data_IF_467771045869
#
_entry.id   IF_467771045869
#
_cell.length_a   1.000
_cell.length_b   1.000
_cell.length_c   1.000
_cell.angle_alpha   90.00
_cell.angle_beta   90.00
_cell.angle_gamma   90.00
#
_symmetry.space_group_name_H-M   'P 1'
#
loop_
_entity.id
_entity.type
_entity.pdbx_description
1 polymer ?
#
# COMPACT_ATOMS: atom_id res chain seq x y z
N UNK A 1 -13.78 13.95 20.21
CA UNK A 1 -13.66 13.86 18.90
C UNK A 1 -12.53 12.26 18.03
N UNK A 2 -13.43 11.69 17.19
CA UNK A 2 -12.30 10.68 16.72
C UNK A 2 -11.06 10.94 16.47
N UNK A 3 -10.20 10.14 16.69
CA UNK A 3 -9.07 10.66 15.82
C UNK A 3 -8.74 10.84 14.83
N UNK A 4 -9.28 10.09 13.44
CA UNK A 4 -9.93 10.57 12.42
C UNK A 4 -10.45 11.98 12.05
N UNK A 5 -11.51 12.67 13.01
CA UNK A 5 -12.06 14.09 12.61
C UNK A 5 -10.68 15.00 13.24
N UNK A 6 -9.89 14.63 14.40
CA UNK A 6 -8.48 15.37 14.67
C UNK A 6 -7.60 15.36 13.49
N UNK A 7 -7.31 13.94 12.69
CA UNK A 7 -6.31 14.78 11.62
C UNK A 7 -7.52 15.45 10.58
N UNK A 8 -8.60 15.33 10.39
CA UNK A 8 -9.09 16.33 9.25
C UNK A 8 -9.16 17.84 10.04
N UNK A 9 -9.69 18.06 11.04
CA UNK A 9 -9.04 19.28 11.55
C UNK A 9 -7.45 19.76 11.64
N UNK A 10 -6.65 19.23 11.71
CA UNK A 10 -4.95 18.69 11.05
C UNK A 10 -5.11 19.33 9.62
N UNK A 11 -5.86 18.67 8.73
CA UNK A 11 -5.80 18.98 7.81
C UNK A 11 -6.27 20.36 6.91
N UNK A 12 -7.55 20.63 8.23
CA UNK A 12 -8.83 21.66 7.50
C UNK A 12 -7.34 23.09 7.80
N UNK A 13 -6.69 23.30 8.80
CA UNK A 13 -5.59 24.14 9.52
C UNK A 13 -4.58 24.03 7.91
N UNK A 14 -4.22 22.78 7.74
CA UNK A 14 -3.01 22.68 6.85
C UNK A 14 -3.43 23.23 5.47
N UNK A 15 -4.91 23.02 4.58
CA UNK A 15 -5.26 23.57 3.92
C UNK A 15 -5.54 25.00 4.00
N UNK A 16 -5.90 25.55 4.83
CA UNK A 16 -6.22 27.08 4.63
C UNK A 16 -4.71 28.23 4.97
N UNK A 17 -3.91 27.28 5.62
CA UNK A 17 -2.44 28.08 5.17
C UNK A 17 -2.23 27.95 3.99
N UNK A 18 -2.08 26.52 2.84
CA UNK A 18 -1.73 26.70 1.52
C UNK A 18 -1.98 27.85 0.78
N UNK A 19 -3.89 27.49 0.93
CA UNK A 19 -5.02 28.09 0.14
C UNK A 19 -4.21 29.68 0.31
N UNK A 20 -4.52 30.26 1.78
CA UNK A 20 -4.23 31.87 2.10
C UNK A 20 -2.45 32.22 1.71
N UNK A 21 -1.65 31.38 1.23
CA UNK A 21 -0.17 31.85 0.74
C UNK A 21 -0.09 31.42 -0.44
N UNK A 22 -0.78 30.50 -1.29
CA UNK A 22 -1.32 31.00 -2.45
C UNK A 22 -2.23 30.96 -3.94
N UNK A 23 -2.91 32.18 -3.32
CA UNK A 23 -4.19 32.70 -3.95
C UNK A 23 -3.96 32.67 -5.43
N UNK A 24 -2.78 33.06 -6.26
CA UNK A 24 -2.12 33.54 -7.32
C UNK A 24 -2.48 32.33 -7.62
N UNK A 25 -2.31 31.04 -7.21
CA UNK A 25 -2.28 29.73 -8.23
C UNK A 25 -3.61 29.29 -8.84
N UNK A 26 -3.34 28.79 -10.03
CA UNK A 26 -4.46 28.19 -10.27
C UNK A 26 -5.09 26.52 -10.15
N UNK A 27 -3.92 25.89 -9.76
CA UNK A 27 -4.07 24.82 -9.05
C UNK A 27 -2.97 24.33 -7.67
N UNK A 28 -3.14 23.53 -7.12
CA UNK A 28 -2.96 23.04 -5.80
C UNK A 28 -2.92 21.87 -5.90
N UNK A 29 -1.45 20.94 -5.72
CA UNK A 29 -1.58 19.67 -5.67
C UNK A 29 -1.44 18.67 -4.08
N UNK A 30 -1.79 17.98 -3.73
CA UNK A 30 -1.17 17.74 -2.44
C UNK A 30 -0.70 15.97 -3.00
N UNK A 31 0.52 16.32 -2.54
CA UNK A 31 1.60 15.57 -2.59
C UNK A 31 1.39 14.56 -1.33
N UNK A 32 1.33 12.88 -1.28
CA UNK A 32 1.49 12.28 0.53
C UNK A 32 1.75 10.88 -0.12
N UNK A 33 1.89 9.58 0.73
CA UNK A 33 1.59 8.44 0.54
C UNK A 33 0.34 8.04 0.28
N UNK A 34 0.02 6.69 -0.07
CA UNK A 34 -1.49 6.12 -0.60
C UNK A 34 -2.53 6.87 0.12
N UNK A 35 -2.22 6.16 2.08
CA UNK A 35 -2.84 6.51 2.65
C UNK A 35 -3.30 8.15 2.91
N UNK A 36 -2.15 9.02 2.45
CA UNK A 36 -2.12 10.41 2.99
C UNK A 36 -3.14 11.06 2.44
N UNK A 37 -3.11 10.69 0.96
CA UNK A 37 -4.11 11.09 -0.39
C UNK A 37 -5.08 10.81 -0.72
N UNK A 38 -5.61 9.18 0.66
CA UNK A 38 -6.83 9.29 0.45
C UNK A 38 -7.41 9.32 2.09
N UNK A 39 -6.79 10.08 3.42
CA UNK A 39 -7.36 10.87 4.18
C UNK A 39 -7.21 12.59 3.18
N UNK A 40 -6.66 12.77 2.67
CA UNK A 40 -6.85 14.31 2.26
C UNK A 40 -8.49 14.06 1.19
N UNK A 41 -8.64 13.22 0.47
CA UNK A 41 -9.67 12.77 -0.39
C UNK A 41 -10.71 12.80 0.48
N UNK A 42 -11.17 11.74 1.68
CA UNK A 42 -12.06 12.15 2.86
C UNK A 42 -12.35 13.64 3.52
N UNK A 43 -10.88 14.45 3.68
CA UNK A 43 -11.21 15.92 4.10
C UNK A 43 -11.70 16.69 3.07
N UNK A 44 -11.51 16.46 1.85
CA UNK A 44 -12.04 17.03 0.98
C UNK A 44 -13.62 16.68 0.89
N UNK A 45 -14.02 15.52 0.71
CA UNK A 45 -14.99 14.94 0.95
C UNK A 45 -16.06 15.21 2.51
N UNK A 46 -15.30 15.74 3.72
CA UNK A 46 -15.94 16.19 4.43
C UNK A 46 -16.35 18.05 4.44
N UNK A 47 -16.39 18.93 3.29
CA UNK A 47 -16.47 19.86 2.87
C UNK A 47 -18.27 19.52 2.23
N UNK A 48 -18.24 18.78 1.56
CA UNK A 48 -19.78 18.72 1.21
C UNK A 48 -20.69 18.00 2.72
N UNK A 49 -20.11 17.98 3.78
CA UNK A 49 -22.10 18.04 4.86
C UNK A 49 -21.90 18.88 5.26
N UNK A 50 -23.31 18.98 5.78
CA UNK A 50 -24.37 19.63 6.20
C UNK A 50 -23.91 20.84 7.03
N UNK A 51 -22.97 20.09 8.10
CA UNK A 51 -22.67 20.12 9.09
C UNK A 51 -20.93 21.16 8.68
N UNK A 52 -20.03 21.39 7.77
CA UNK A 52 -19.32 22.47 6.99
C UNK A 52 -19.82 23.82 7.23
N UNK A 53 -19.11 24.31 7.77
CA UNK A 53 -19.50 25.58 7.99
C UNK A 53 -18.66 26.59 7.08
N UNK A 54 -18.08 26.01 5.46
CA UNK A 54 -17.06 26.61 4.82
C UNK A 54 -18.10 27.49 4.15
N UNK A 55 -17.23 28.70 3.81
CA UNK A 55 -17.67 29.90 2.49
C UNK A 55 -17.40 29.76 1.16
N UNK A 56 -16.88 28.16 0.89
CA UNK A 56 -15.58 28.15 0.15
C UNK A 56 -16.46 26.85 -0.11
N UNK A 57 -16.81 26.87 -1.91
CA UNK A 57 -17.33 25.75 -2.68
C UNK A 57 -16.01 24.35 -3.29
N UNK A 58 -16.51 23.27 -3.17
CA UNK A 58 -15.95 22.32 -3.52
C UNK A 58 -16.58 21.38 -4.26
N UNK A 59 -16.42 20.85 -5.04
CA UNK A 59 -16.89 20.02 -6.56
C UNK A 59 -15.69 18.71 -6.65
N UNK A 60 -16.47 17.66 -6.38
CA UNK A 60 -15.40 16.55 -6.62
C UNK A 60 -16.37 15.55 -7.73
N UNK A 61 -15.08 15.26 -8.46
CA UNK A 61 -15.26 14.54 -9.75
C UNK A 61 -14.25 13.20 -9.60
N UNK A 62 -14.51 12.37 -9.72
CA UNK A 62 -14.11 10.46 -9.65
C UNK A 62 -14.38 10.59 -11.65
N UNK A 63 -14.90 11.03 -12.54
CA UNK A 63 -15.23 10.23 -13.64
C UNK A 63 -13.52 9.99 -14.31
N UNK A 64 -13.99 8.86 -15.43
CA UNK A 64 -12.78 8.38 -16.32
C UNK A 64 -12.34 9.84 -17.11
N UNK A 65 -10.98 9.77 -17.14
CA UNK A 65 -10.16 10.80 -18.58
C UNK A 65 -10.43 10.11 -19.48
N UNK A 66 -11.26 10.44 -20.23
CA UNK A 66 -11.56 9.69 -22.01
C UNK A 66 -10.73 10.49 -22.99
N UNK A 67 -10.25 11.69 -23.02
CA UNK A 67 -9.27 12.33 -23.83
C UNK A 67 -9.33 14.01 -23.64
N UNK A 68 -8.79 14.74 -24.21
CA UNK A 68 -8.63 16.16 -23.73
C UNK A 68 -9.77 16.74 -24.33
N UNK A 69 -10.57 16.05 -25.36
CA UNK A 69 -11.81 16.88 -26.07
C UNK A 69 -12.99 16.45 -25.86
N UNK A 70 -12.86 16.01 -24.52
CA UNK A 70 -14.42 15.50 -24.23
C UNK A 70 -14.34 15.91 -22.61
N UNK A 71 -13.31 15.58 -21.99
CA UNK A 71 -13.21 15.91 -20.21
C UNK A 71 -14.11 16.82 -19.81
N UNK A 72 -13.71 18.20 -20.46
CA UNK A 72 -14.67 19.41 -19.80
C UNK A 72 -15.95 19.67 -20.43
N UNK A 73 -16.21 18.83 -20.96
CA UNK A 73 -17.59 18.69 -21.55
C UNK A 73 -18.47 17.83 -20.62
N UNK A 74 -18.06 16.67 -20.21
CA UNK A 74 -18.41 15.58 -19.24
C UNK A 74 -18.74 16.10 -17.94
N UNK A 75 -17.69 17.22 -17.53
CA UNK A 75 -17.94 18.04 -16.01
C UNK A 75 -18.66 18.67 -16.04
N UNK A 76 -19.48 19.37 -17.41
CA UNK A 76 -20.21 20.85 -17.44
C UNK A 76 -21.70 19.97 -17.72
N UNK A 77 -21.64 18.62 -18.28
CA UNK A 77 -22.89 17.85 -18.45
C UNK A 77 -23.64 17.54 -17.02
N UNK A 78 -22.58 17.30 -16.31
CA UNK A 78 -22.85 16.46 -14.98
C UNK A 78 -23.75 17.62 -14.03
N UNK A 79 -22.75 19.22 -14.14
CA UNK A 79 -23.20 20.18 -13.47
C UNK A 79 -24.97 20.75 -13.92
N UNK A 80 -25.08 20.30 -15.58
CA UNK A 80 -26.15 21.25 -15.96
C UNK A 80 -27.20 20.00 -15.72
N UNK A 81 -27.13 18.55 -15.31
CA UNK A 81 -27.95 17.95 -14.55
C UNK A 81 -28.54 17.76 -13.37
N UNK A 82 -27.62 18.39 -12.64
CA UNK A 82 -27.52 19.28 -11.03
C UNK A 82 -28.76 21.01 -11.15
N UNK A 83 -28.18 21.31 -12.00
CA UNK A 83 -28.55 22.78 -12.13
C UNK A 83 -30.19 22.86 -12.27
N UNK A 84 -30.63 21.82 -13.72
CA UNK A 84 -31.96 21.03 -14.30
C UNK A 84 -32.87 21.00 -12.98
N UNK A 85 -32.37 20.01 -11.71
CA UNK A 85 -33.23 19.81 -10.88
C UNK A 85 -33.13 20.68 -9.60
N UNK A 86 -32.38 21.57 -9.71
CA UNK A 86 -32.69 22.65 -8.71
C UNK A 86 -33.68 23.99 -9.87
N UNK A 87 -33.39 23.85 -10.41
CA UNK A 87 -34.77 24.59 -11.28
C UNK A 87 -35.92 24.08 -11.24
N UNK A 88 -36.41 22.96 -11.19
CA UNK A 88 -37.68 22.08 -10.54
C UNK A 88 -37.64 22.41 -9.12
N UNK A 89 -36.91 22.50 -8.18
CA UNK A 89 -36.97 22.47 -6.60
C UNK A 89 -37.46 23.79 -6.21
N UNK A 90 -36.87 25.04 -7.28
CA UNK A 90 -36.66 25.73 -6.16
C UNK A 90 -37.01 26.79 -7.12
N UNK A 91 -37.68 28.42 -6.13
CA UNK A 91 -38.34 29.22 -7.14
C UNK A 91 -37.17 30.36 -7.09
N UNK A 92 -36.81 31.14 -8.33
CA UNK A 92 -36.40 32.26 -8.43
C UNK A 92 -35.05 31.98 -8.45
N UNK A 93 -34.54 30.92 -8.87
CA UNK A 93 -32.76 30.81 -8.89
C UNK A 93 -32.47 31.45 -10.20
N UNK A 94 -31.35 32.30 -10.36
CA UNK A 94 -30.88 32.61 -11.40
C UNK A 94 -30.65 31.99 -12.70
N UNK A 95 -30.98 32.52 -13.67
CA UNK A 95 -31.07 32.51 -14.99
C UNK A 95 -28.76 31.64 -15.50
N UNK A 96 -28.70 30.34 -15.66
CA UNK A 96 -27.05 30.23 -16.20
C UNK A 96 -26.97 30.09 -17.66
N UNK A 97 -26.73 31.18 -18.20
CA UNK A 97 -26.32 31.46 -19.39
C UNK A 97 -25.03 31.04 -19.27
N UNK A 98 -24.46 30.12 -20.77
CA UNK A 98 -23.55 29.33 -20.62
C UNK A 98 -22.81 30.39 -22.10
N UNK A 99 -21.85 30.91 -21.72
CA UNK A 99 -21.04 31.98 -22.61
C UNK A 99 -20.26 30.95 -23.49
N UNK A 100 -20.33 30.05 -24.48
CA UNK A 100 -19.52 29.91 -25.03
C UNK A 100 -18.45 30.78 -26.27
N UNK A 101 -17.08 30.93 -25.75
CA UNK A 101 -16.21 31.67 -26.51
C UNK A 101 -16.05 31.37 -27.43
N UNK A 102 -15.80 32.31 -28.61
CA UNK A 102 -14.94 32.14 -30.10
C UNK A 102 -14.01 31.50 -30.12
N UNK A 103 -12.70 31.79 -29.24
CA UNK A 103 -11.47 31.51 -28.83
C UNK A 103 -11.14 29.97 -29.45
N UNK A 104 -10.63 29.39 -30.15
CA UNK A 104 -9.95 28.20 -30.62
C UNK A 104 -9.13 28.17 -29.02
N UNK A 105 -9.29 26.89 -28.60
CA UNK A 105 -8.33 25.74 -27.55
C UNK A 105 -8.08 24.76 -28.08
N UNK A 106 -6.98 24.29 -27.26
CA UNK A 106 -6.12 23.15 -27.89
C UNK A 106 -6.99 21.85 -26.88
N UNK A 107 -7.53 21.92 -26.27
CA UNK A 107 -8.37 21.40 -24.97
C UNK A 107 -9.78 21.74 -25.08
N UNK A 108 -10.97 20.98 -24.27
CA UNK A 108 -11.87 21.09 -24.35
C UNK A 108 -12.56 21.61 -22.28
N UNK A 109 -10.99 22.30 -21.98
CA UNK A 109 -11.12 22.76 -20.53
C UNK A 109 -11.60 23.99 -20.14
N UNK A 110 -11.85 25.05 -21.28
CA UNK A 110 -12.58 25.78 -21.60
C UNK A 110 -13.81 25.75 -21.26
N UNK A 111 -14.48 24.36 -21.30
CA UNK A 111 -16.43 24.01 -22.15
C UNK A 111 -16.52 24.05 -19.91
N UNK A 112 -15.31 23.40 -19.53
CA UNK A 112 -16.14 23.43 -17.86
C UNK A 112 -15.75 24.99 -17.28
N UNK A 113 -14.67 25.52 -17.48
CA UNK A 113 -14.37 26.68 -17.01
C UNK A 113 -15.57 28.31 -17.04
N UNK A 114 -15.41 28.45 -17.73
CA UNK A 114 -16.45 29.25 -18.60
C UNK A 114 -17.69 29.25 -17.75
N UNK A 115 -18.57 28.23 -17.86
CA UNK A 115 -19.62 28.04 -17.30
C UNK A 115 -19.64 27.96 -15.81
N UNK A 116 -18.72 28.00 -14.66
CA UNK A 116 -18.20 27.46 -13.38
C UNK A 116 -18.25 29.39 -13.05
N UNK A 117 -17.35 30.02 -14.03
CA UNK A 117 -17.03 31.37 -14.05
C UNK A 117 -18.62 32.13 -14.12
N UNK A 118 -19.12 31.78 -14.96
CA UNK A 118 -20.66 32.54 -15.31
C UNK A 118 -21.65 32.30 -14.04
N UNK A 119 -21.61 30.59 -13.46
CA UNK A 119 -22.28 30.22 -12.97
C UNK A 119 -21.68 31.65 -10.94
N UNK A 120 -21.07 31.26 -10.80
CA UNK A 120 -19.81 32.25 -9.95
C UNK A 120 -20.88 34.02 -10.27
N UNK A 121 -20.88 33.86 -11.19
CA UNK A 121 -21.52 35.75 -11.70
C UNK A 121 -23.07 35.96 -11.19
N UNK A 122 -23.70 34.58 -11.64
CA UNK A 122 -25.30 34.62 -11.35
C UNK A 122 -25.67 34.44 -10.06
N UNK A 123 -25.32 33.51 -9.41
CA UNK A 123 -25.73 32.77 -8.13
C UNK A 123 -24.87 34.83 -6.85
N UNK A 124 -25.81 35.29 -6.49
CA UNK A 124 -25.36 35.88 -5.09
C UNK A 124 -24.80 35.55 -4.04
N UNK A 125 -25.09 34.40 -3.28
CA UNK A 125 -24.44 33.20 -2.41
C UNK A 125 -23.40 32.70 -2.77
N UNK A 126 -22.72 32.86 -4.12
CA UNK A 126 -21.45 32.27 -3.91
C UNK A 126 -20.44 32.95 -4.97
N UNK A 127 -20.91 34.56 -4.91
CA UNK A 127 -19.86 35.47 -5.40
C UNK A 127 -18.88 35.57 -4.64
N UNK A 128 -18.78 36.05 -3.43
CA UNK A 128 -17.87 35.70 -2.72
C UNK A 128 -16.61 34.10 -2.27
N UNK A 129 -17.42 33.17 -2.53
CA UNK A 129 -16.96 32.30 -2.50
C UNK A 129 -15.54 31.82 -3.55
N UNK A 130 -14.62 30.77 -2.82
CA UNK A 130 -13.74 30.27 -3.68
C UNK A 130 -14.43 29.11 -4.37
N UNK A 131 -13.85 28.55 -5.89
CA UNK A 131 -14.74 27.08 -5.76
C UNK A 131 -13.09 26.12 -6.28
N UNK A 132 -13.21 25.08 -5.51
CA UNK A 132 -12.21 24.09 -5.85
C UNK A 132 -12.41 22.73 -6.10
N UNK A 133 -12.16 22.48 -7.72
CA UNK A 133 -12.50 21.75 -8.83
C UNK A 133 -11.72 20.68 -8.23
N UNK A 134 -11.81 19.71 -7.46
CA UNK A 134 -11.09 18.39 -6.93
C UNK A 134 -11.32 17.28 -8.31
N UNK A 135 -10.67 16.94 -8.99
CA UNK A 135 -10.53 16.47 -10.52
C UNK A 135 -10.01 14.78 -9.83
N UNK A 136 -10.28 13.43 -9.70
CA UNK A 136 -9.53 12.09 -9.41
C UNK A 136 -9.92 10.85 -10.17
N UNK A 137 -9.83 11.03 -11.53
CA UNK A 137 -10.29 10.09 -12.54
C UNK A 137 -9.48 8.64 -12.10
N UNK A 138 -10.76 7.91 -12.05
CA UNK A 138 -10.51 6.15 -11.48
C UNK A 138 -9.90 5.74 -12.83
N UNK A 139 -9.77 6.34 -14.32
CA UNK A 139 -9.29 5.49 -14.79
C UNK A 139 -8.24 6.96 -16.25
N UNK A 140 -7.20 6.75 -16.24
CA UNK A 140 -6.49 7.94 -17.33
C UNK A 140 -6.28 7.08 -18.72
N UNK A 141 -6.81 7.17 -19.64
CA UNK A 141 -6.70 6.72 -20.71
C UNK A 141 -5.41 7.27 -21.85
N UNK A 142 -5.21 8.71 -21.20
CA UNK A 142 -3.60 9.42 -21.65
C UNK A 142 -3.44 10.72 -21.04
N UNK A 143 -2.32 9.98 -20.25
CA UNK A 143 -1.45 10.91 -19.28
C UNK A 143 -0.93 12.31 -20.28
N UNK A 144 -0.63 12.52 -21.33
CA UNK A 144 0.12 13.56 -21.77
C UNK A 144 -1.04 14.17 -22.21
N UNK A 145 -2.29 13.66 -22.89
CA UNK A 145 -3.68 14.43 -22.93
C UNK A 145 -4.08 15.22 -21.69
N UNK A 146 -3.88 14.56 -20.72
CA UNK A 146 -4.69 14.88 -19.45
C UNK A 146 -3.55 15.97 -18.68
N UNK A 147 -2.39 16.17 -19.24
CA UNK A 147 -0.98 16.93 -19.12
C UNK A 147 -1.90 18.42 -19.91
N UNK A 148 -1.96 18.00 -21.00
CA UNK A 148 -2.36 19.45 -21.83
C UNK A 148 -3.69 19.93 -21.06
N UNK A 149 -4.59 19.01 -20.87
CA UNK A 149 -6.41 19.67 -20.71
C UNK A 149 -5.95 20.53 -19.35
N UNK A 150 -4.81 20.19 -18.38
CA UNK A 150 -4.81 20.72 -16.63
C UNK A 150 -3.84 21.85 -17.52
N UNK A 151 -2.93 21.93 -18.16
CA UNK A 151 -1.99 23.41 -18.35
C UNK A 151 -3.10 24.34 -19.19
N UNK A 152 -3.77 23.74 -20.05
CA UNK A 152 -5.06 25.28 -20.79
C UNK A 152 -5.80 25.58 -19.81
N UNK A 153 -6.44 25.01 -18.77
CA UNK A 153 -6.85 25.79 -17.66
C UNK A 153 -6.89 25.99 -17.22
N UNK A 154 -5.32 25.82 -16.78
CA UNK A 154 -4.22 26.52 -15.35
C UNK A 154 -3.90 28.16 -16.32
N UNK A 155 -3.88 27.90 -18.00
CA UNK A 155 -3.54 29.43 -18.72
C UNK A 155 -5.20 29.99 -18.35
N UNK A 156 -6.22 29.94 -19.08
CA UNK A 156 -7.40 30.10 -18.83
C UNK A 156 -7.53 30.75 -17.66
N UNK A 157 -7.33 30.43 -16.43
CA UNK A 157 -7.03 30.84 -15.37
C UNK A 157 -6.56 32.54 -15.23
N UNK A 158 -5.08 31.74 -15.27
CA UNK A 158 -4.09 32.92 -15.58
C UNK A 158 -4.56 34.31 -16.07
N UNK A 159 -5.02 33.62 -17.42
CA UNK A 159 -5.24 35.01 -18.44
C UNK A 159 -6.89 36.06 -18.55
N UNK A 160 -7.40 35.16 -17.30
CA UNK A 160 -9.03 35.58 -17.38
C UNK A 160 -8.32 36.63 -15.94
N UNK A 161 -7.32 36.34 -15.30
CA UNK A 161 -7.11 37.29 -13.80
C UNK A 161 -8.05 36.47 -12.69
N UNK A 162 -8.43 35.13 -12.46
CA UNK A 162 -9.42 34.35 -12.12
C UNK A 162 -8.49 33.79 -10.85
N UNK A 163 -8.75 34.53 -9.37
CA UNK A 163 -7.93 33.91 -8.42
C UNK A 163 -9.22 32.95 -7.65
N UNK A 164 -10.20 32.64 -7.98
CA UNK A 164 -11.44 32.38 -7.27
C UNK A 164 -11.74 30.75 -7.60
N UNK A 165 -11.77 30.49 -8.59
CA UNK A 165 -11.72 28.96 -9.63
C UNK A 165 -10.76 28.37 -9.31
N UNK A 166 -10.08 27.16 -8.73
CA UNK A 166 -8.51 26.38 -8.79
C UNK A 166 -9.28 25.26 -9.06
N UNK A 167 -7.61 24.14 -9.57
CA UNK A 167 -8.22 22.44 -9.59
C UNK A 167 -7.11 22.83 -8.65
N UNK A 168 -8.19 21.71 -8.23
CA UNK A 168 -7.00 20.72 -6.97
C UNK A 168 -7.03 18.67 -7.50
N UNK A 169 -5.94 18.96 -7.20
CA UNK A 169 -5.35 17.71 -7.36
C UNK A 169 -4.34 16.73 -6.32
N UNK A 170 -4.66 15.47 -6.11
CA UNK A 170 -3.83 14.59 -4.85
C UNK A 170 -3.20 13.24 -5.87
N UNK A 171 -1.80 13.26 -5.40
CA UNK A 171 -0.92 12.43 -5.91
C UNK A 171 0.23 11.89 -4.90
N UNK A 172 0.72 10.38 -5.43
CA UNK A 172 2.09 10.26 -4.78
C UNK A 172 3.55 11.16 -4.46
N UNK A 173 4.03 11.11 -3.36
CA UNK A 173 5.36 12.03 -3.55
C UNK A 173 6.05 11.79 -4.69
N UNK A 174 6.52 10.25 -4.79
CA UNK A 174 7.88 9.80 -5.36
C UNK A 174 7.00 10.03 -6.79
N UNK A 175 5.92 8.74 -7.05
CA UNK A 175 5.39 8.50 -8.26
C UNK A 175 4.36 9.42 -9.09
N UNK A 176 4.73 10.41 -9.28
CA UNK A 176 4.02 11.47 -10.35
C UNK A 176 3.28 11.08 -11.34
N UNK A 177 2.26 11.41 -11.37
CA UNK A 177 1.17 11.41 -13.05
C UNK A 177 1.58 12.61 -13.63
N UNK A 178 1.64 13.49 -13.26
CA UNK A 178 1.36 14.85 -13.74
C UNK A 178 3.17 15.65 -14.06
N UNK A 179 3.36 15.95 -15.26
CA UNK A 179 4.64 16.71 -15.43
C UNK A 179 4.77 17.57 -14.56
N UNK A 180 6.05 18.23 -14.33
CA UNK A 180 5.62 19.86 -13.42
C UNK A 180 5.24 20.89 -14.18
N UNK A 181 4.11 21.40 -13.63
CA UNK A 181 3.29 22.30 -13.41
C UNK A 181 4.05 23.77 -12.97
N UNK A 182 4.55 24.81 -13.52
CA UNK A 182 4.36 26.42 -12.70
C UNK A 182 3.45 26.75 -12.43
N UNK A 183 2.37 26.89 -13.18
CA UNK A 183 1.14 27.52 -12.50
C UNK A 183 0.72 26.49 -11.24
N UNK A 184 1.02 25.61 -11.13
CA UNK A 184 0.62 24.79 -10.04
C UNK A 184 1.26 25.00 -8.85
N UNK A 185 0.89 24.61 -7.52
CA UNK A 185 1.67 24.28 -6.43
C UNK A 185 1.26 23.13 -5.33
N UNK A 186 2.65 22.43 -5.17
CA UNK A 186 2.55 21.50 -4.48
C UNK A 186 2.94 21.50 -2.93
N UNK A 187 2.19 20.83 -2.28
CA UNK A 187 2.43 20.36 -0.91
C UNK A 187 2.45 19.26 -0.01
N UNK A 188 3.35 18.91 0.76
CA UNK A 188 3.01 17.54 1.15
C UNK A 188 1.99 17.21 2.43
N UNK A 189 1.11 16.34 2.69
CA UNK A 189 0.30 16.14 3.58
C UNK A 189 1.55 15.02 4.53
N UNK A 190 1.48 14.98 5.85
CA UNK A 190 1.98 14.14 6.37
C UNK A 190 1.34 13.08 7.79
N UNK A 191 1.06 12.07 8.04
CA UNK A 191 0.34 11.61 9.11
C UNK A 191 1.28 10.81 9.31
N UNK A 192 0.87 11.07 10.56
CA UNK A 192 1.52 10.14 11.78
C UNK A 192 0.61 8.64 12.04
N UNK A 193 0.33 7.85 11.08
CA UNK A 193 -0.20 6.86 10.76
C UNK A 193 -0.43 5.88 12.03
N UNK A 194 0.75 5.82 12.92
CA UNK A 194 1.14 5.63 13.81
C UNK A 194 0.48 5.98 15.23
N UNK A 195 0.48 7.38 15.67
CA UNK A 195 -0.13 7.84 16.33
C UNK A 195 -1.89 8.22 15.90
N UNK A 196 -2.18 8.14 14.73
CA UNK A 196 -3.23 7.85 14.35
C UNK A 196 -4.26 6.37 14.97
N UNK A 197 -3.26 5.36 14.45
CA UNK A 197 -3.76 3.82 15.33
C UNK A 197 -4.03 3.87 16.52
N UNK A 198 -2.86 4.37 16.84
CA UNK A 198 -3.03 4.35 18.60
C UNK A 198 -4.37 5.33 18.97
N UNK A 199 -4.18 6.44 18.46
CA UNK A 199 -5.48 6.94 18.58
C UNK A 199 -6.70 6.56 18.53
N UNK A 200 -7.10 6.19 17.65
CA UNK A 200 -8.19 4.98 17.09
C UNK A 200 -8.22 3.97 17.83
N UNK A 201 -7.48 3.20 18.24
CA UNK A 201 -7.83 1.82 18.83
C UNK A 201 -7.81 2.41 20.25
N UNK A 202 -7.31 3.41 20.99
CA UNK A 202 -7.61 4.09 22.52
C UNK A 202 -9.14 4.70 22.04
N UNK A 203 -10.07 5.18 21.37
CA UNK A 203 -10.87 5.83 21.06
C UNK A 203 -12.19 4.48 20.60
N UNK A 204 -12.13 3.43 19.93
CA UNK A 204 -13.21 2.39 19.82
C UNK A 204 -13.08 1.47 21.03
N UNK A 205 -12.23 1.65 22.22
CA UNK A 205 -12.60 0.73 23.67
C UNK A 205 -13.24 1.28 24.44
N UNK A 206 -14.25 0.69 24.33
CA UNK A 206 -15.70 0.98 25.24
C UNK A 206 -15.24 0.62 26.56
N UNK A 207 -14.29 -0.73 26.59
CA UNK A 207 -13.39 -1.02 28.15
C UNK A 207 -12.24 -0.91 28.26
N UNK A 208 -12.03 0.26 29.07
CA UNK A 208 -10.56 0.33 29.39
C UNK A 208 -10.16 -0.87 30.28
N UNK A 209 -9.09 -1.32 29.66
CA UNK A 209 -7.98 -2.19 30.80
C UNK A 209 -8.57 -3.94 30.64
N UNK A 210 -8.93 -4.57 29.15
CA UNK A 210 -8.60 -5.67 28.75
C UNK A 210 -7.61 -6.09 28.33
N UNK A 211 -6.98 -7.16 29.26
CA UNK A 211 -5.29 -7.90 29.12
C UNK A 211 -5.38 -7.49 27.60
N UNK A 212 -6.58 -8.35 26.95
CA UNK A 212 -5.99 -8.57 25.12
C UNK A 212 -5.91 -6.97 24.76
N UNK A 213 -6.37 -5.88 25.46
CA UNK A 213 -6.46 -4.32 24.75
C UNK A 213 -4.60 -4.17 25.01
N UNK A 214 -4.31 -4.37 26.10
CA UNK A 214 -2.99 -3.77 26.82
C UNK A 214 -1.69 -4.36 25.95
N UNK A 215 -2.09 -5.61 25.71
CA UNK A 215 -1.26 -6.64 24.67
C UNK A 215 -0.95 -5.76 23.47
N UNK A 216 -2.29 -5.37 22.89
CA UNK A 216 -2.26 -5.14 21.55
C UNK A 216 -1.43 -3.37 21.58
N UNK A 217 -2.02 -2.77 22.56
CA UNK A 217 -1.10 -1.41 22.76
C UNK A 217 0.07 -1.49 22.85
N UNK A 218 0.79 -2.72 24.00
CA UNK A 218 2.13 -2.38 23.90
C UNK A 218 3.21 -3.26 23.14
N UNK A 219 2.17 -3.86 22.07
CA UNK A 219 2.94 -4.61 20.09
C UNK A 219 2.62 -3.07 19.19
N UNK A 220 1.65 -2.14 19.36
CA UNK A 220 1.88 -0.95 18.73
C UNK A 220 2.72 0.11 18.81
N UNK A 221 2.83 0.64 20.48
CA UNK A 221 3.90 1.48 20.68
C UNK A 221 5.46 0.98 20.66
N UNK A 222 5.56 -0.97 20.66
CA UNK A 222 6.73 -1.28 20.46
C UNK A 222 6.83 -0.45 18.78
N UNK A 223 6.43 -1.15 18.03
CA UNK A 223 6.16 -0.91 16.53
C UNK A 223 6.70 0.53 15.95
N UNK A 224 6.21 1.38 16.85
CA UNK A 224 6.29 3.08 16.44
C UNK A 224 7.74 3.23 17.23
N UNK A 225 8.20 2.49 17.93
CA UNK A 225 9.41 2.67 18.36
C UNK A 225 10.02 2.14 17.73
N UNK A 226 10.47 1.17 16.61
CA UNK A 226 11.44 0.31 16.12
C UNK A 226 11.51 1.22 15.04
N UNK A 227 10.16 1.96 14.18
CA UNK A 227 10.12 2.66 13.14
C UNK A 227 11.00 4.20 13.33
N UNK A 228 11.23 4.34 14.65
CA UNK A 228 12.00 5.73 15.03
C UNK A 228 13.14 5.22 15.72
N UNK A 229 13.60 3.98 15.34
CA UNK A 229 15.06 3.70 16.11
C UNK A 229 15.15 3.32 17.53
N UNK A 230 14.20 3.76 17.97
CA UNK A 230 14.41 4.04 19.81
C UNK A 230 14.08 2.29 20.14
N UNK A 231 15.40 1.75 19.90
CA UNK A 231 15.00 0.11 20.11
C UNK A 231 14.94 0.15 21.76
N UNK A 232 15.40 1.05 22.70
CA UNK A 232 15.12 0.85 24.21
C UNK A 232 13.69 0.69 24.50
N UNK A 233 13.34 1.93 23.98
CA UNK A 233 11.90 1.63 24.33
C UNK A 233 10.51 0.43 23.80
N UNK A 234 11.36 0.22 22.78
CA UNK A 234 10.50 -0.87 22.02
C UNK A 234 10.84 -1.96 22.27
N UNK A 235 12.07 -2.41 23.21
CA UNK A 235 12.46 -3.27 24.36
C UNK A 235 11.67 -3.21 25.43
N UNK A 236 11.53 -2.51 26.16
CA UNK A 236 10.50 -2.16 27.23
C UNK A 236 9.05 -2.49 26.72
N UNK A 237 8.19 -2.00 25.94
CA UNK A 237 7.38 -2.35 25.74
C UNK A 237 6.85 -3.45 25.16
N UNK A 238 7.33 -4.46 24.53
CA UNK A 238 7.98 -5.91 23.89
C UNK A 238 8.13 -6.63 25.31
N UNK A 239 8.60 -6.28 26.32
CA UNK A 239 8.95 -6.95 27.07
C UNK A 239 7.57 -7.02 28.12
N UNK A 240 6.91 -5.68 28.04
CA UNK A 240 5.45 -5.54 28.70
C UNK A 240 3.92 -6.53 27.65
N UNK A 241 4.10 -6.62 26.82
CA UNK A 241 3.69 -7.51 26.00
C UNK A 241 3.96 -8.96 26.34
N UNK A 242 5.02 -9.55 26.89
CA UNK A 242 5.33 -10.97 26.58
C UNK A 242 5.04 -11.31 27.72
N UNK A 243 4.58 -10.18 28.89
CA UNK A 243 4.25 -10.48 30.51
C UNK A 243 2.64 -10.61 30.28
N UNK A 244 2.39 -9.64 29.81
CA UNK A 244 0.67 -9.63 29.75
C UNK A 244 0.00 -10.61 28.55
N UNK A 245 1.04 -11.28 28.06
CA UNK A 245 0.68 -12.37 26.80
C UNK A 245 0.40 -13.79 27.74
N UNK A 246 1.65 -14.03 28.56
CA UNK A 246 1.75 -15.05 29.89
C UNK A 246 0.66 -15.18 30.90
N UNK A 247 0.05 -13.74 31.64
CA UNK A 247 -0.74 -13.50 32.51
C UNK A 247 -2.13 -14.29 31.91
N UNK A 248 -2.41 -13.88 30.93
CA UNK A 248 -3.52 -14.41 29.39
C UNK A 248 -3.52 -15.60 29.13
N UNK A 249 -2.52 -16.72 29.69
CA UNK A 249 -2.28 -17.30 28.79
C UNK A 249 -2.16 -18.13 27.28
N UNK A 250 -1.73 -17.15 26.38
CA UNK A 250 -1.98 -16.67 25.07
C UNK A 250 -0.75 -17.00 24.55
N UNK A 251 -0.23 -18.43 24.42
CA UNK A 251 0.88 -18.65 23.74
C UNK A 251 1.39 -17.67 22.50
N UNK A 252 0.46 -17.96 21.45
CA UNK A 252 0.49 -16.99 20.29
C UNK A 252 1.20 -15.68 20.42
N UNK A 253 0.52 -14.90 21.58
CA UNK A 253 0.37 -13.78 21.62
C UNK A 253 2.13 -13.44 22.24
N UNK A 254 3.04 -13.96 23.17
CA UNK A 254 3.85 -14.86 24.02
C UNK A 254 4.50 -15.09 22.54
N UNK A 255 4.23 -15.95 22.06
CA UNK A 255 5.91 -15.92 21.10
C UNK A 255 5.70 -15.08 20.04
N UNK A 256 4.91 -14.02 19.23
CA UNK A 256 4.67 -13.40 18.46
C UNK A 256 5.22 -12.17 19.44
N UNK A 257 5.13 -11.72 20.47
CA UNK A 257 5.58 -10.66 21.16
C UNK A 257 7.39 -10.95 21.68
N UNK A 258 7.94 -12.16 21.66
CA UNK A 258 8.82 -12.71 22.19
C UNK A 258 9.91 -12.30 20.59
N UNK A 259 9.41 -12.78 19.61
CA UNK A 259 9.64 -12.82 17.88
C UNK A 259 10.01 -11.34 17.51
N UNK A 260 8.74 -10.72 17.80
CA UNK A 260 9.14 -8.68 17.81
C UNK A 260 10.59 -8.23 18.35
N UNK A 261 10.71 -8.57 19.84
CA UNK A 261 11.58 -8.56 20.95
C UNK A 261 12.96 -9.13 19.99
N UNK A 262 12.64 -10.50 19.19
CA UNK A 262 14.05 -10.71 18.90
C UNK A 262 14.52 -10.25 17.85
N UNK A 263 13.56 -9.52 17.08
CA UNK A 263 13.76 -8.61 15.68
C UNK A 263 14.40 -7.22 15.71
N UNK A 264 13.83 -6.50 17.49
CA UNK A 264 13.93 -5.51 17.76
C UNK A 264 15.35 -5.58 17.90
N UNK A 265 16.16 -6.72 18.71
CA UNK A 265 17.85 -6.99 18.89
C UNK A 265 18.45 -6.68 17.99
N UNK A 266 17.52 -6.90 16.73
CA UNK A 266 18.58 -7.70 15.62
C UNK A 266 19.05 -6.23 15.13
N UNK A 267 17.88 -5.61 14.82
CA UNK A 267 17.99 -4.35 14.32
C UNK A 267 18.91 -3.19 14.98
N UNK A 268 19.19 -3.25 16.31
CA UNK A 268 20.18 -3.13 17.16
C UNK A 268 21.71 -3.54 17.45
N UNK A 269 21.46 -4.59 16.41
CA UNK A 269 22.58 -5.40 16.91
C UNK A 269 23.27 -6.23 17.57
N UNK A 270 21.83 -6.88 18.77
CA UNK A 270 22.18 -7.25 19.82
C UNK A 270 21.99 -8.86 19.63
N UNK A 271 23.13 -9.37 19.24
CA UNK A 271 23.09 -11.10 18.64
C UNK A 271 22.94 -12.07 19.60
N UNK A 272 23.86 -11.89 20.77
CA UNK A 272 23.11 -12.48 22.33
C UNK A 272 22.28 -12.96 22.59
N UNK A 273 21.96 -11.43 22.22
CA UNK A 273 19.91 -11.22 23.09
C UNK A 273 18.74 -11.87 22.47
N UNK A 274 19.18 -11.58 20.97
CA UNK A 274 18.60 -12.48 19.66
C UNK A 274 18.54 -13.63 19.91
N UNK A 275 19.69 -14.43 19.73
CA UNK A 275 19.79 -16.28 20.09
C UNK A 275 19.11 -16.24 21.63
N UNK A 276 19.28 -15.24 22.51
CA UNK A 276 18.59 -16.11 23.82
C UNK A 276 16.83 -15.72 23.40
N UNK A 277 16.58 -14.76 23.06
CA UNK A 277 14.95 -14.91 22.98
C UNK A 277 14.46 -16.15 21.64
N UNK A 278 15.69 -16.22 20.83
CA UNK A 278 14.96 -17.65 19.81
C UNK A 278 14.73 -19.04 20.54
N UNK A 279 15.65 -18.93 21.64
CA UNK A 279 15.96 -20.11 22.55
C UNK A 279 14.13 -20.28 23.53
N UNK A 280 14.38 -19.31 24.23
CA UNK A 280 12.79 -19.13 24.54
C UNK A 280 11.85 -19.14 23.63
N UNK A 281 11.80 -18.59 22.69
CA UNK A 281 10.44 -18.97 21.43
C UNK A 281 10.24 -21.00 21.14
N UNK A 282 11.90 -21.61 21.18
CA UNK A 282 11.62 -22.60 21.12
C UNK A 282 11.24 -24.11 22.13
N UNK A 283 11.51 -22.72 23.79
CA UNK A 283 11.09 -23.77 24.77
C UNK A 283 9.73 -23.40 25.11
N UNK A 284 8.79 -22.62 24.49
CA UNK A 284 7.46 -22.38 24.61
C UNK A 284 6.70 -22.56 23.36
N UNK A 285 7.03 -22.76 22.35
CA UNK A 285 6.21 -22.59 21.49
C UNK A 285 5.83 -24.92 21.01
N UNK A 286 4.34 -24.35 20.83
CA UNK A 286 3.95 -25.81 20.94
C UNK A 286 4.93 -26.50 19.86
N UNK A 287 5.19 -28.23 20.41
CA UNK A 287 5.58 -28.59 19.26
C UNK A 287 4.45 -29.51 18.32
N UNK A 288 5.07 -29.85 17.21
CA UNK A 288 4.64 -30.20 16.03
C UNK A 288 3.63 -29.14 15.34
N UNK A 289 3.53 -27.47 15.52
CA UNK A 289 2.75 -26.58 15.31
C UNK A 289 2.43 -25.85 13.94
N UNK A 290 1.98 -24.99 13.28
CA UNK A 290 2.82 -24.36 11.99
C UNK A 290 3.07 -23.23 12.59
N UNK A 291 3.13 -22.95 13.82
CA UNK A 291 4.06 -21.59 14.66
C UNK A 291 5.50 -22.11 14.59
N UNK A 292 5.70 -23.68 15.50
CA UNK A 292 7.24 -24.08 15.15
C UNK A 292 7.39 -24.07 13.91
N UNK A 293 7.15 -24.28 13.12
CA UNK A 293 7.68 -24.28 11.40
C UNK A 293 8.19 -22.69 11.03
N UNK A 294 6.97 -22.08 11.63
CA UNK A 294 7.44 -20.59 11.28
C UNK A 294 8.44 -20.04 11.93
N UNK A 295 8.42 -20.13 13.14
CA UNK A 295 10.21 -19.87 13.99
C UNK A 295 11.21 -20.58 13.54
N UNK A 296 11.12 -21.47 13.10
CA UNK A 296 12.38 -22.66 12.75
C UNK A 296 13.08 -21.56 11.32
N UNK A 297 11.94 -21.43 10.77
CA UNK A 297 12.13 -20.71 9.19
C UNK A 297 12.92 -19.47 9.47
N UNK A 298 12.19 -18.96 10.22
CA UNK A 298 12.69 -17.37 11.21
C UNK A 298 14.12 -17.37 11.27
N UNK A 299 14.50 -18.48 12.01
CA UNK A 299 15.46 -18.80 12.92
C UNK A 299 16.79 -18.87 11.99
N UNK A 300 16.45 -19.78 10.77
CA UNK A 300 17.01 -20.36 9.44
C UNK A 300 17.60 -19.08 9.05
N UNK A 301 16.49 -18.08 8.47
CA UNK A 301 16.77 -16.98 8.05
C UNK A 301 18.03 -15.78 8.64
N UNK A 302 17.80 -15.69 10.07
CA UNK A 302 18.66 -15.04 11.06
C UNK A 302 20.08 -15.66 10.62
N UNK A 303 20.29 -17.00 10.59
CA UNK A 303 21.38 -17.59 10.98
C UNK A 303 22.13 -17.40 9.28
N UNK A 304 21.28 -17.20 8.35
CA UNK A 304 21.81 -16.88 6.80
C UNK A 304 22.40 -15.32 7.21
N UNK A 305 21.70 -14.21 7.18
CA UNK A 305 22.15 -13.07 7.78
C UNK A 305 23.35 -13.10 8.61
N UNK A 306 23.91 -13.87 9.10
CA UNK A 306 24.73 -14.21 10.57
C UNK A 306 26.08 -14.93 9.69
N UNK A 307 25.81 -15.18 8.41
CA UNK A 307 26.58 -16.09 8.03
C UNK A 307 27.21 -17.31 8.10
N UNK A 308 26.21 -18.05 8.85
CA UNK A 308 26.06 -19.56 9.65
C UNK A 308 25.26 -20.41 8.73
N UNK A 309 25.42 -20.49 7.11
CA UNK A 309 25.13 -21.29 6.24
C UNK A 309 24.69 -22.62 6.69
N UNK A 310 25.71 -23.60 7.15
CA UNK A 310 25.81 -24.86 7.47
C UNK A 310 24.50 -25.40 8.71
N UNK A 311 24.57 -24.09 9.53
CA UNK A 311 23.82 -24.10 10.45
C UNK A 311 22.39 -23.99 10.36
N UNK A 312 21.73 -22.79 9.17
CA UNK A 312 20.95 -22.28 8.65
C UNK A 312 19.94 -23.70 8.07
N UNK A 313 20.95 -24.38 7.21
CA UNK A 313 20.57 -25.77 6.48
C UNK A 313 19.95 -26.38 7.72
N UNK A 314 20.75 -26.88 8.00
CA UNK A 314 19.99 -27.83 9.22
C UNK A 314 18.65 -27.46 9.79
N UNK A 315 18.41 -25.90 10.26
CA UNK A 315 17.44 -25.67 10.73
C UNK A 315 16.05 -25.59 9.92
N UNK A 316 16.20 -25.19 8.31
CA UNK A 316 14.99 -25.57 7.67
C UNK A 316 14.80 -26.93 7.29
N UNK A 317 16.04 -27.72 7.27
CA UNK A 317 16.09 -29.11 7.48
C UNK A 317 14.46 -29.50 8.44
N UNK A 318 15.14 -29.07 9.62
CA UNK A 318 14.23 -29.46 10.90
C UNK A 318 12.54 -28.54 10.36
N UNK A 319 12.87 -27.59 10.19
CA UNK A 319 11.26 -27.16 9.50
C UNK A 319 10.80 -27.67 8.89
N UNK A 320 10.74 -28.53 7.81
CA UNK A 320 10.65 -29.41 6.37
C UNK A 320 10.23 -30.67 7.17
N UNK A 321 10.75 -31.17 8.46
CA UNK A 321 10.23 -32.42 9.07
C UNK A 321 8.86 -32.17 9.89
N UNK A 322 9.38 -30.95 10.76
CA UNK A 322 8.13 -30.53 11.24
C UNK A 322 6.67 -30.44 10.54
N UNK A 323 7.26 -29.50 9.25
CA UNK A 323 6.01 -28.99 8.72
C UNK A 323 5.29 -30.54 7.38
N UNK A 324 6.17 -31.41 7.20
CA UNK A 324 5.88 -32.56 6.81
C UNK A 324 5.42 -33.61 8.20
N UNK A 325 5.18 -33.51 9.41
CA UNK A 325 4.17 -34.47 10.60
C UNK A 325 3.48 -33.84 10.14
N UNK A 326 2.93 -32.25 9.90
CA UNK A 326 1.60 -31.89 10.21
C UNK A 326 0.68 -32.08 9.06
N UNK A 327 1.71 -32.45 7.81
CA UNK A 327 1.01 -31.83 6.77
C UNK A 327 0.73 -30.69 5.89
N UNK A 328 1.69 -29.97 6.39
CA UNK A 328 1.64 -28.31 5.93
C UNK A 328 2.89 -28.84 4.58
N UNK A 329 2.48 -29.31 3.39
CA UNK A 329 3.29 -29.82 2.40
C UNK A 329 3.99 -28.32 1.34
N UNK A 330 3.22 -27.41 1.34
CA UNK A 330 3.90 -26.14 1.01
C UNK A 330 5.02 -25.49 1.67
N UNK A 331 5.09 -25.73 2.87
CA UNK A 331 5.94 -25.56 3.73
C UNK A 331 7.39 -26.23 3.71
N UNK A 332 7.41 -27.47 3.43
CA UNK A 332 8.25 -28.08 3.28
C UNK A 332 8.93 -28.15 1.82
N UNK A 333 8.21 -27.91 0.88
CA UNK A 333 8.44 -27.04 -0.77
C UNK A 333 9.69 -25.85 -0.15
N UNK A 334 9.12 -25.29 0.66
CA UNK A 334 9.59 -23.79 0.63
C UNK A 334 11.17 -23.98 1.28
N UNK A 335 10.96 -24.90 2.46
CA UNK A 335 12.08 -25.12 3.22
C UNK A 335 13.19 -25.65 2.42
N UNK A 336 13.04 -26.60 1.73
CA UNK A 336 13.93 -27.49 0.69
C UNK A 336 14.30 -26.75 -0.36
N UNK A 337 13.38 -25.55 -0.78
CA UNK A 337 13.53 -25.22 -2.05
C UNK A 337 14.91 -23.23 -1.81
N UNK A 338 14.66 -23.10 -0.31
CA UNK A 338 15.26 -22.10 0.39
C UNK A 338 16.90 -23.15 0.51
N UNK A 339 16.97 -24.42 0.93
CA UNK A 339 18.25 -25.00 1.13
C UNK A 339 19.00 -24.94 -0.45
N UNK A 340 18.13 -25.62 -1.09
CA UNK A 340 18.43 -25.81 -2.48
C UNK A 340 19.40 -24.49 -3.25
N UNK A 341 18.26 -23.61 -3.44
CA UNK A 341 19.22 -22.21 -3.65
C UNK A 341 20.00 -22.01 -2.89
N UNK A 342 20.44 -22.15 -1.50
CA UNK A 342 21.70 -21.97 -0.75
C UNK A 342 22.45 -23.12 -1.61
N UNK A 343 22.58 -23.79 -1.85
CA UNK A 343 23.63 -24.67 -2.58
C UNK A 343 24.00 -24.72 -4.26
N UNK A 344 23.33 -23.29 -4.67
CA UNK A 344 23.60 -23.10 -6.12
C UNK A 344 24.96 -23.05 -6.36
N UNK A 345 25.90 -23.30 -6.35
CA UNK A 345 27.26 -23.32 -6.67
C UNK A 345 27.47 -24.23 -7.54
N UNK A 346 28.55 -24.14 -7.74
CA UNK A 346 29.03 -25.52 -8.80
C UNK A 346 29.73 -26.50 -8.28
N UNK A 347 30.19 -26.15 -6.63
CA UNK A 347 30.69 -27.25 -6.00
C UNK A 347 29.26 -27.94 -5.20
N UNK A 348 28.58 -27.38 -5.18
CA UNK A 348 27.52 -27.62 -4.32
C UNK A 348 25.95 -28.35 -5.26
N UNK A 349 25.86 -28.39 -6.23
CA UNK A 349 25.00 -28.52 -7.45
C UNK A 349 24.16 -29.72 -7.31
N UNK A 350 25.31 -31.17 -7.07
CA UNK A 350 24.45 -31.92 -6.93
C UNK A 350 23.38 -32.38 -5.28
N UNK A 351 23.83 -31.39 -4.68
CA UNK A 351 23.20 -31.10 -2.90
C UNK A 351 21.93 -30.30 -3.29
N UNK A 352 21.94 -29.22 -4.14
CA UNK A 352 20.35 -28.34 -4.53
C UNK A 352 19.96 -29.25 -5.50
N UNK A 353 20.25 -30.13 -6.26
CA UNK A 353 19.51 -31.06 -7.35
C UNK A 353 18.60 -32.12 -6.44
N UNK A 354 19.50 -32.32 -5.21
CA UNK A 354 18.89 -33.37 -4.48
C UNK A 354 17.83 -32.81 -3.61
N UNK A 355 17.97 -31.54 -3.34
CA UNK A 355 17.10 -30.98 -2.42
C UNK A 355 15.77 -30.22 -3.00
N UNK A 356 16.09 -29.96 -4.65
CA UNK A 356 14.61 -29.47 -5.66
C UNK A 356 14.06 -31.14 -5.99
N UNK A 357 14.74 -32.37 -6.44
CA UNK A 357 14.72 -33.35 -6.69
C UNK A 357 13.48 -33.83 -5.35
N UNK A 358 13.75 -33.21 -4.00
CA UNK A 358 12.81 -33.90 -2.58
C UNK A 358 11.65 -32.39 -3.21
N UNK A 359 11.35 -31.77 -3.42
CA UNK A 359 10.47 -30.83 -3.24
C UNK A 359 9.39 -31.25 -4.67
N UNK A 360 9.81 -31.97 -5.83
CA UNK A 360 8.90 -33.20 -6.70
C UNK A 360 8.46 -34.26 -5.87
N UNK A 361 9.11 -34.96 -4.88
CA UNK A 361 8.55 -35.49 -4.58
C UNK A 361 7.22 -35.39 -3.56
N UNK A 362 7.63 -34.32 -2.91
CA UNK A 362 6.08 -33.72 -2.04
C UNK A 362 5.36 -33.20 -2.59
N UNK A 363 5.45 -32.51 -4.12
CA UNK A 363 4.57 -31.90 -4.66
C UNK A 363 3.46 -32.68 -5.35
N UNK A 364 4.41 -34.65 -5.02
CA UNK A 364 3.09 -35.86 -5.77
C UNK A 364 2.05 -36.36 -4.48
N UNK A 365 2.04 -35.50 -3.15
CA UNK A 365 1.63 -35.87 -2.01
C UNK A 365 0.12 -34.52 -2.00
N UNK A 366 0.39 -33.57 -2.97
CA UNK A 366 -0.35 -32.18 -3.02
C UNK A 366 -0.98 -32.68 -4.20
N UNK A 367 -2.45 -31.76 -3.53
CA UNK A 367 -3.47 -31.39 -4.64
C UNK A 367 -3.54 -30.63 -5.63
N UNK A 368 -3.69 -30.46 -6.63
CA UNK A 368 -2.94 -29.63 -7.84
C UNK A 368 -3.79 -28.42 -7.60
N UNK A 369 -4.74 -27.79 -7.06
CA UNK A 369 -5.01 -26.27 -6.65
C UNK A 369 -4.33 -25.70 -5.65
N UNK A 370 -3.11 -26.26 -4.55
CA UNK A 370 -2.34 -26.09 -3.62
C UNK A 370 -0.82 -26.10 -4.55
N UNK A 371 -0.92 -26.74 -5.26
CA UNK A 371 0.64 -26.88 -6.39
C UNK A 371 0.52 -25.17 -6.56
N UNK A 372 -0.53 -24.70 -7.00
CA UNK A 372 -0.37 -23.33 -7.86
C UNK A 372 0.22 -22.51 -7.39
N UNK A 373 -0.53 -22.18 -6.03
CA UNK A 373 0.38 -21.71 -5.02
C UNK A 373 1.72 -21.61 -4.26
N UNK A 374 2.65 -22.56 -4.70
CA UNK A 374 3.71 -23.02 -4.34
C UNK A 374 4.94 -22.69 -5.01
N UNK A 375 6.15 -22.85 -4.24
CA UNK A 375 7.24 -22.47 -5.03
C UNK A 375 7.59 -23.68 -6.32
N UNK A 376 6.76 -24.56 -6.42
CA UNK A 376 7.32 -25.93 -7.32
C UNK A 376 8.04 -25.40 -8.65
N UNK A 377 6.59 -24.48 -9.36
CA UNK A 377 7.21 -23.84 -10.96
C UNK A 377 8.52 -23.49 -11.11
N UNK A 378 9.28 -22.69 -9.68
CA UNK A 378 10.16 -22.01 -9.75
C UNK A 378 11.40 -23.13 -9.99
N UNK A 379 11.27 -24.16 -8.47
CA UNK A 379 11.79 -25.59 -8.25
C UNK A 379 12.35 -26.03 -9.93
N UNK A 380 11.27 -26.46 -10.04
CA UNK A 380 11.29 -27.25 -11.33
C UNK A 380 11.74 -26.37 -13.25
N UNK A 381 11.64 -24.56 -13.03
CA UNK A 381 12.67 -24.07 -13.71
C UNK A 381 13.74 -24.33 -13.62
N UNK A 382 14.56 -24.26 -12.10
CA UNK A 382 15.68 -24.48 -12.05
C UNK A 382 16.32 -25.46 -12.33
N UNK A 383 15.47 -26.97 -12.37
CA UNK A 383 15.91 -28.01 -12.56
C UNK A 383 15.98 -28.11 -13.89
N UNK A 384 15.62 -27.40 -14.85
CA UNK A 384 15.54 -27.87 -16.16
C UNK A 384 16.35 -26.97 -16.84
N UNK A 385 17.10 -25.98 -15.73
CA UNK A 385 18.92 -25.43 -16.29
C UNK A 385 19.75 -26.47 -15.73
N UNK A 386 20.08 -26.98 -14.35
CA UNK A 386 20.83 -27.46 -14.05
C UNK A 386 20.96 -29.04 -14.43
N UNK A 387 19.93 -30.11 -15.20
CA UNK A 387 19.75 -31.06 -15.36
C UNK A 387 20.70 -31.44 -16.97
N UNK A 388 20.96 -29.67 -17.42
CA UNK A 388 21.97 -29.60 -18.59
C UNK A 388 22.13 -30.57 -19.72
N UNK A 389 22.15 -31.58 -19.87
CA UNK A 389 22.22 -32.49 -21.28
C UNK A 389 21.53 -33.58 -20.79
N UNK A 390 21.11 -33.92 -19.90
CA UNK A 390 19.68 -34.87 -19.66
C UNK A 390 18.44 -34.67 -20.29
N UNK A 391 17.78 -35.26 -21.18
CA UNK A 391 17.02 -35.18 -22.17
C UNK A 391 16.13 -35.80 -21.38
N UNK A 392 16.30 -37.18 -21.23
CA UNK A 392 15.09 -37.65 -20.37
C UNK A 392 14.63 -37.40 -18.81
N UNK A 393 15.66 -37.09 -17.93
CA UNK A 393 15.01 -35.96 -17.09
C UNK A 393 14.02 -34.73 -17.15
N UNK A 394 14.65 -34.10 -18.25
CA UNK A 394 14.00 -32.92 -19.02
C UNK A 394 12.74 -32.74 -19.21
N UNK A 395 12.68 -34.52 -20.00
CA UNK A 395 11.24 -34.30 -20.64
C UNK A 395 10.19 -34.88 -19.59
N UNK A 396 10.88 -35.92 -18.72
CA UNK A 396 10.00 -36.03 -17.87
C UNK A 396 9.77 -35.09 -16.79
N UNK A 397 10.42 -34.59 -16.26
CA UNK A 397 9.71 -33.08 -15.49
C UNK A 397 9.11 -32.27 -16.35
N UNK A 398 9.01 -31.44 -17.51
CA UNK A 398 7.92 -31.09 -18.82
C UNK A 398 6.73 -31.39 -18.63
N UNK A 399 7.01 -32.78 -18.37
CA UNK A 399 5.36 -33.44 -18.85
C UNK A 399 4.69 -33.38 -17.53
N UNK A 400 5.38 -33.62 -16.61
CA UNK A 400 5.15 -33.60 -15.06
C UNK A 400 4.10 -32.40 -14.66
N UNK A 401 5.04 -31.57 -14.86
CA UNK A 401 4.67 -29.92 -15.05
C UNK A 401 3.65 -29.39 -15.59
N UNK A 402 3.78 -29.93 -17.00
CA UNK A 402 2.60 -29.42 -17.77
C UNK A 402 0.68 -30.31 -17.14
N UNK A 403 1.05 -31.13 -16.66
CA UNK A 403 -0.06 -31.81 -16.13
C UNK A 403 -0.70 -31.04 -14.86
N UNK A 404 0.15 -30.93 -14.23
CA UNK A 404 -0.20 -29.69 -12.84
C UNK A 404 -0.22 -28.44 -13.40
N UNK A 405 0.37 -27.77 -14.81
CA UNK A 405 0.24 -26.26 -14.82
C UNK A 405 -0.02 -25.85 -16.04
N UNK A 406 -0.06 -27.05 -16.82
CA UNK A 406 -0.65 -26.44 -18.44
C UNK A 406 0.89 -26.46 -19.14
N UNK A 407 0.43 -25.79 -20.69
CA UNK A 407 1.90 -25.89 -21.36
C UNK A 407 2.62 -24.13 -21.28
N UNK A 408 2.10 -23.11 -19.89
CA UNK A 408 2.66 -22.39 -19.68
C UNK A 408 3.20 -22.38 -18.22
N UNK A 409 3.19 -23.42 -17.34
CA UNK A 409 3.86 -23.35 -16.17
C UNK A 409 5.12 -23.20 -16.02
N UNK A 410 6.36 -23.09 -16.96
CA UNK A 410 7.78 -22.04 -17.25
C UNK A 410 8.05 -20.99 -16.76
N UNK A 411 8.73 -20.26 -15.78
CA UNK A 411 8.88 -19.34 -14.71
C UNK A 411 10.22 -18.73 -15.36
N UNK A 412 10.62 -17.61 -15.21
CA UNK A 412 12.18 -17.01 -15.72
C UNK A 412 12.35 -16.80 -14.34
N UNK A 413 13.54 -17.94 -14.80
CA UNK A 413 14.62 -17.53 -13.42
C UNK A 413 15.91 -17.41 -14.37
N UNK A 414 16.65 -16.65 -13.24
CA UNK A 414 17.92 -15.74 -13.56
C UNK A 414 19.00 -17.00 -14.36
N UNK A 415 19.74 -17.29 -15.14
CA UNK A 415 20.32 -17.76 -15.25
C UNK A 415 21.81 -17.64 -14.47
N UNK A 416 22.24 -18.33 -13.64
CA UNK A 416 23.72 -18.04 -12.93
C UNK A 416 24.64 -17.12 -13.74
N UNK A 417 24.98 -15.77 -13.18
CA UNK A 417 25.98 -14.85 -14.31
C UNK A 417 27.52 -15.40 -13.84
N UNK A 418 28.07 -16.55 -13.90
CA UNK A 418 29.23 -16.86 -14.21
C UNK A 418 29.85 -18.31 -14.71
N UNK A 419 29.93 -18.47 -15.35
CA UNK A 419 30.80 -19.69 -15.81
C UNK A 419 32.15 -19.78 -15.69
#
# INVERSE_FOLDING_TARGET
MNPVDLELVKLKRQWQNVVSKNDEKPMLICLGEKHETELFDGFIKSRLSEDDDGEDIFLIHYQEFNGMTSFGQTLLDEWKEFYELLEKSEENIPQWELNVTDQAFKTDACKAFFPLLELKKSFPNIQNSRIYLYIAPVRISDIEELSLWVKEWCSICENSGNKDIKLVWAEHHTYKTLPENSSAYSFRVEVDIHQLMQNTAAHTNRKKNSADTDFQQQILTASNHLSKGRYKEAEHSLRTAVKLAKEQKNKQGEISAYFMLTQAYIADKKKERAEDTYRTIFEEVEPNSPLEVQMYMNYGSYLLGNSKKKKGEKVFEKAAEVALAIGEYAMVIECYRIIGTLNDTILTKDTMIGYFEKCLEIAKLMEPSVLEQSSLKFVASMLMIKYEDDKDKKSTLDNEMKNYFGDGWMVSVEKPKYG
#
